data_IF_334299349970
#
_entry.id   IF_334299349970
#
_cell.length_a   1.000
_cell.length_b   1.000
_cell.length_c   1.000
_cell.angle_alpha   90.00
_cell.angle_beta   90.00
_cell.angle_gamma   90.00
#
_symmetry.space_group_name_H-M   'P 1'
#
loop_
_entity.id
_entity.type
_entity.pdbx_description
1 polymer ?
#
# COMPACT_ATOMS: atom_id res chain seq x y z
N UNK A 1 16.49 -8.68 4.47
CA UNK A 1 14.89 -8.84 3.89
C UNK A 1 13.91 -9.91 4.94
N UNK A 2 13.02 -9.00 5.46
CA UNK A 2 11.95 -10.09 6.31
C UNK A 2 10.84 -11.00 5.66
N UNK A 3 10.84 -9.94 4.50
CA UNK A 3 9.30 -10.54 3.53
C UNK A 3 9.32 -9.67 2.85
N UNK A 4 7.69 -9.47 2.05
CA UNK A 4 6.97 -8.65 1.46
C UNK A 4 6.13 -8.48 1.37
N UNK A 5 5.29 -7.36 1.48
CA UNK A 5 3.54 -7.11 1.34
C UNK A 5 2.84 -6.86 0.02
N UNK A 6 2.17 -7.40 -0.50
CA UNK A 6 1.31 -7.41 -1.92
C UNK A 6 0.69 -5.96 -1.45
N UNK A 7 1.07 -5.42 -2.74
CA UNK A 7 0.51 -3.84 -3.20
C UNK A 7 -0.96 -4.61 -3.89
N UNK A 8 -1.94 -3.98 -3.80
CA UNK A 8 -3.25 -3.53 -4.70
C UNK A 8 -3.66 -2.22 -5.14
N UNK A 9 -4.46 -2.31 -6.08
CA UNK A 9 -4.74 -0.85 -6.58
C UNK A 9 -6.38 -0.75 -5.94
N UNK A 10 -6.89 0.13 -5.43
CA UNK A 10 -8.07 0.05 -4.48
C UNK A 10 -8.66 1.70 -4.52
N UNK A 11 -9.73 1.70 -4.49
CA UNK A 11 -10.41 3.19 -4.54
C UNK A 11 -11.53 3.08 -3.11
N UNK A 12 -12.67 3.87 -3.00
CA UNK A 12 -13.41 3.89 -2.14
C UNK A 12 -14.91 3.32 -2.70
N UNK A 13 -15.18 2.61 -1.61
CA UNK A 13 -16.93 1.91 -1.95
C UNK A 13 -17.37 2.92 -3.42
N UNK A 14 -17.39 4.20 -2.98
CA UNK A 14 -18.41 5.58 -3.52
C UNK A 14 -17.78 5.98 -5.08
N UNK A 15 -16.51 5.84 -5.44
CA UNK A 15 -15.82 6.51 -6.24
C UNK A 15 -15.91 6.06 -7.23
N UNK A 16 -16.04 6.56 -8.80
CA UNK A 16 -16.48 6.16 -9.84
C UNK A 16 -16.38 4.62 -10.53
N UNK A 17 -14.28 4.64 -10.14
CA UNK A 17 -13.60 3.25 -10.51
C UNK A 17 -14.07 1.97 -9.82
N UNK A 18 -15.25 2.02 -8.76
CA UNK A 18 -16.04 1.32 -8.14
C UNK A 18 -16.58 0.27 -9.01
N UNK A 19 -17.50 0.86 -10.16
CA UNK A 19 -18.04 0.26 -10.97
C UNK A 19 -16.99 -0.13 -12.36
N UNK A 20 -16.06 -0.05 -12.73
CA UNK A 20 -15.22 -0.64 -13.75
C UNK A 20 -15.12 -2.34 -13.16
N UNK A 21 -15.17 -3.19 -13.60
CA UNK A 21 -14.87 -4.03 -14.02
C UNK A 21 -13.59 -4.76 -14.05
N UNK A 22 -12.63 -3.88 -15.45
CA UNK A 22 -11.31 -3.93 -15.86
C UNK A 22 -10.72 -2.22 -15.86
N UNK A 23 -9.88 -1.71 -14.95
CA UNK A 23 -9.52 -0.88 -14.88
C UNK A 23 -7.69 -0.55 -15.55
N UNK A 24 -8.25 0.24 -16.57
CA UNK A 24 -7.20 0.51 -17.40
C UNK A 24 -6.00 1.95 -16.63
N UNK A 25 -4.25 1.73 -17.16
CA UNK A 25 -3.99 2.93 -17.15
C UNK A 25 -4.47 4.22 -17.27
N UNK A 26 -4.76 4.11 -18.88
CA UNK A 26 -5.78 5.37 -19.16
C UNK A 26 -6.93 5.68 -18.32
N UNK A 27 -7.52 4.85 -17.66
CA UNK A 27 -8.21 5.50 -17.08
C UNK A 27 -8.35 5.94 -15.42
N UNK A 28 -6.80 5.27 -15.12
CA UNK A 28 -6.91 5.36 -13.47
C UNK A 28 -5.87 6.64 -13.87
N UNK A 29 -5.66 7.16 -15.10
CA UNK A 29 -5.17 8.72 -15.46
C UNK A 29 -6.32 9.75 -15.26
N UNK A 30 -7.57 9.20 -15.33
CA UNK A 30 -8.46 10.54 -15.59
C UNK A 30 -8.91 11.06 -13.93
N UNK A 31 -8.53 9.85 -12.83
CA UNK A 31 -8.96 10.39 -11.66
C UNK A 31 -7.69 10.66 -10.36
N UNK A 32 -7.66 11.50 -9.28
CA UNK A 32 -7.01 11.93 -8.67
C UNK A 32 -6.06 10.69 -7.46
N UNK A 33 -4.64 10.71 -8.06
CA UNK A 33 -3.94 9.38 -7.35
C UNK A 33 -3.63 9.27 -5.92
N UNK A 34 -4.09 8.93 -4.50
CA UNK A 34 -3.56 9.51 -3.66
C UNK A 34 -2.14 8.60 -3.22
N UNK A 35 -0.96 8.96 -3.26
CA UNK A 35 0.06 8.70 -3.00
C UNK A 35 1.05 8.66 -2.06
N UNK A 36 1.65 7.34 -1.52
CA UNK A 36 2.38 7.47 -0.46
C UNK A 36 3.54 7.84 -0.60
N UNK A 37 4.02 9.15 -0.01
CA UNK A 37 5.53 9.33 -0.17
C UNK A 37 6.05 9.14 1.01
N UNK A 38 7.63 9.07 1.53
CA UNK A 38 8.37 9.79 2.25
C UNK A 38 9.67 10.84 1.59
N UNK A 39 9.63 11.99 3.27
CA UNK A 39 10.50 12.60 2.82
C UNK A 39 12.15 12.19 2.83
N UNK A 40 12.43 11.15 2.14
CA UNK A 40 14.01 10.61 2.48
C UNK A 40 13.98 9.36 1.76
N UNK A 41 12.92 8.75 1.15
CA UNK A 41 13.13 7.49 0.24
C UNK A 41 11.93 7.06 -0.58
N UNK A 42 12.35 6.47 -2.04
CA UNK A 42 11.62 6.51 -2.97
C UNK A 42 11.84 5.11 -3.15
N UNK A 43 9.94 4.35 -2.60
CA UNK A 43 10.10 2.35 -3.21
C UNK A 43 9.49 2.59 -4.75
N UNK A 44 9.85 1.14 -5.05
CA UNK A 44 9.37 0.76 -6.34
C UNK A 44 7.46 0.84 -6.16
N UNK A 45 7.08 1.43 -6.97
CA UNK A 45 5.50 2.02 -7.32
C UNK A 45 5.37 3.13 -6.81
N UNK A 46 6.38 4.18 -6.04
CA UNK A 46 6.15 5.74 -5.55
C UNK A 46 5.77 6.89 -6.83
N UNK A 47 6.02 5.90 -8.12
CA UNK A 47 6.06 7.03 -8.81
C UNK A 47 3.97 7.27 -9.15
N UNK A 48 4.15 8.06 -9.82
CA UNK A 48 2.67 8.69 -9.94
C UNK A 48 2.15 7.90 -11.67
N UNK A 49 1.03 7.58 -11.51
CA UNK A 49 0.43 7.33 -12.84
C UNK A 49 -0.85 7.76 -12.91
N UNK A 50 -1.13 8.99 -12.49
CA UNK A 50 -2.03 9.97 -13.11
C UNK A 50 -1.36 11.89 -12.64
N UNK A 51 -1.87 12.31 -13.21
CA UNK A 51 -1.49 13.56 -13.30
C UNK A 51 -1.90 14.58 -12.41
N UNK A 52 -2.68 14.00 -11.55
CA UNK A 52 -3.50 14.72 -10.34
C UNK A 52 -3.22 13.81 -8.97
N UNK A 53 -2.26 14.18 -8.31
CA UNK A 53 -1.70 13.47 -7.86
C UNK A 53 -1.56 14.81 -6.14
N UNK A 54 -2.47 13.63 -4.95
CA UNK A 54 -2.28 13.76 -3.37
C UNK A 54 -1.25 13.01 -2.64
N UNK A 55 -0.12 13.95 -2.22
CA UNK A 55 0.72 12.57 -1.71
C UNK A 55 0.77 13.00 0.14
N UNK A 56 0.87 12.11 1.06
CA UNK A 56 0.62 11.86 2.54
C UNK A 56 1.63 11.01 2.21
N UNK A 57 2.37 10.87 4.04
CA UNK A 57 3.48 10.31 4.45
C UNK A 57 2.57 8.88 5.63
N UNK A 58 1.32 8.54 5.36
CA UNK A 58 0.93 6.89 5.87
C UNK A 58 -0.28 6.80 5.44
N UNK A 59 0.26 5.38 4.88
CA UNK A 59 -1.05 4.70 4.77
C UNK A 59 -2.53 4.91 5.30
N UNK A 60 -2.56 5.12 6.67
CA UNK A 60 -3.54 5.73 7.43
C UNK A 60 -4.19 6.55 6.81
N UNK A 61 -3.93 7.74 6.59
CA UNK A 61 -4.06 9.12 5.71
C UNK A 61 -5.15 8.82 4.27
N UNK A 62 -4.33 7.74 3.57
CA UNK A 62 -4.30 7.53 2.28
C UNK A 62 -5.56 6.81 2.19
N UNK A 63 -5.89 5.81 3.15
CA UNK A 63 -7.06 4.56 4.11
C UNK A 63 -8.78 6.22 4.19
N UNK A 64 -8.19 7.07 4.99
CA UNK A 64 -9.49 8.27 4.95
C UNK A 64 -10.05 9.28 3.81
N UNK A 65 -8.56 8.99 2.72
CA UNK A 65 -9.20 9.88 1.80
C UNK A 65 -9.87 9.18 0.89
N UNK A 66 -9.54 7.80 0.65
CA UNK A 66 -9.95 6.47 -0.34
C UNK A 66 -11.52 6.70 0.41
N UNK A 67 -11.59 6.58 1.53
CA UNK A 67 -13.20 6.00 2.07
C UNK A 67 -14.30 7.52 2.00
N UNK A 68 -13.41 8.55 1.83
CA UNK A 68 -14.23 9.57 1.16
C UNK A 68 -14.27 10.14 0.05
N UNK A 69 -14.05 9.27 -1.14
CA UNK A 69 -14.10 9.18 -2.60
C UNK A 69 -13.57 10.12 -3.26
N UNK A 70 -12.10 10.49 -2.02
CA UNK A 70 -11.03 11.43 -2.88
C UNK A 70 -10.39 11.36 -4.44
N UNK A 71 -9.83 9.78 -4.29
CA UNK A 71 -8.99 9.10 -5.46
C UNK A 71 -9.19 7.60 -5.37
N UNK A 72 -8.20 7.35 -6.21
CA UNK A 72 -7.55 5.77 -5.80
C UNK A 72 -6.26 5.83 -5.82
N UNK A 73 -5.50 4.36 -4.79
CA UNK A 73 -4.41 4.29 -4.48
C UNK A 73 -4.11 3.15 -4.43
N UNK A 74 -2.69 3.14 -3.74
CA UNK A 74 -1.85 1.79 -4.16
C UNK A 74 -1.80 1.49 -3.02
N UNK A 75 -2.29 0.27 -1.95
CA UNK A 75 -2.14 0.08 -0.93
C UNK A 75 -1.89 -1.17 -0.73
N UNK A 76 -0.94 -1.89 0.61
CA UNK A 76 -0.64 -3.24 1.26
C UNK A 76 -2.38 -3.75 1.14
N UNK A 77 -2.39 -5.13 0.75
CA UNK A 77 -3.47 -5.30 0.62
C UNK A 77 -3.95 -6.00 1.93
N UNK A 78 -3.12 -6.20 3.30
CA UNK A 78 -3.97 -6.63 4.28
C UNK A 78 -4.53 -6.03 5.18
N UNK A 79 -4.05 -3.95 4.78
CA UNK A 79 -4.71 -2.96 5.20
C UNK A 79 -6.36 -2.79 4.72
N UNK A 80 -6.50 -2.96 3.11
CA UNK A 80 -7.54 -3.19 2.55
C UNK A 80 -9.18 -4.27 3.76
N UNK A 81 -7.49 -5.44 4.16
CA UNK A 81 -8.46 -5.99 4.23
C UNK A 81 -9.16 -6.07 5.83
N UNK A 82 -8.29 -5.21 6.60
CA UNK A 82 -8.13 -4.89 7.71
C UNK A 82 -9.88 -4.13 7.88
N UNK A 83 -10.91 -5.22 9.28
CA UNK A 83 -11.75 -4.63 9.38
C UNK A 83 -12.65 -3.55 9.73
N UNK A 84 -11.95 -2.53 9.49
CA UNK A 84 -12.20 -1.10 9.63
C UNK A 84 -12.61 -0.35 8.18
N UNK A 85 -12.12 -1.04 7.42
CA UNK A 85 -12.19 -0.50 6.00
C UNK A 85 -12.79 -1.54 4.93
N UNK A 86 -12.91 -3.03 5.18
CA UNK A 86 -12.85 -3.84 4.11
C UNK A 86 -14.49 -3.56 3.37
N UNK A 87 -15.19 -2.53 4.05
CA UNK A 87 -16.68 -2.40 3.69
C UNK A 87 -16.70 -1.20 2.68
N UNK A 88 -15.46 -0.07 3.10
CA UNK A 88 -15.16 0.96 2.85
C UNK A 88 -14.53 1.76 1.19
N UNK A 89 -13.73 0.17 1.39
CA UNK A 89 -12.61 0.61 -0.11
C UNK A 89 -13.30 -1.30 -1.08
N UNK A 90 -12.92 -1.12 -2.11
CA UNK A 90 -13.28 -1.73 -3.04
C UNK A 90 -11.52 -2.14 -4.11
N UNK A 91 -11.02 -3.03 -3.74
CA UNK A 91 -9.82 -3.52 -4.40
C UNK A 91 -10.04 -3.80 -6.53
N UNK A 92 -9.57 -3.27 -7.08
CA UNK A 92 -10.03 -3.06 -8.47
C UNK A 92 -9.00 -4.16 -9.08
N UNK A 93 -9.65 -4.62 -10.30
CA UNK A 93 -8.67 -5.29 -11.32
C UNK A 93 -8.26 -4.32 -12.53
N UNK A 94 -6.93 -4.20 -12.35
CA UNK A 94 -6.48 -3.20 -12.83
C UNK A 94 -5.19 -3.57 -13.95
N UNK A 95 -5.02 -2.93 -14.92
CA UNK A 95 -3.86 -3.48 -16.07
C UNK A 95 -2.95 -3.65 -15.70
N UNK A 96 -2.00 -2.42 -14.22
CA UNK A 96 -0.80 -3.02 -13.76
C UNK A 96 -1.28 -2.59 -12.31
N UNK A 97 -0.15 -3.15 -11.61
CA UNK A 97 -0.08 -3.33 -10.09
C UNK A 97 1.68 -2.75 -9.97
N UNK A 98 1.66 -1.80 -8.64
CA UNK A 98 3.41 -1.70 -8.14
C UNK A 98 3.66 -3.08 -7.67
N UNK A 99 5.01 -3.04 -7.95
CA UNK A 99 5.74 -4.87 -7.43
C UNK A 99 5.56 -5.05 -5.62
N UNK A 100 5.59 -6.19 -4.76
CA UNK A 100 5.03 -6.21 -3.43
C UNK A 100 6.37 -5.41 -2.95
N UNK A 101 5.91 -4.56 -1.75
CA UNK A 101 6.90 -3.88 -0.71
C UNK A 101 7.91 -4.95 -0.01
N UNK A 102 9.10 -4.73 -0.14
CA UNK A 102 9.83 -5.61 0.31
C UNK A 102 9.97 -5.01 2.01
N UNK A 103 9.72 -5.98 2.74
CA UNK A 103 10.26 -5.33 3.99
C UNK A 103 10.97 -5.71 4.62
N UNK A 104 12.11 -4.80 5.36
CA UNK A 104 13.80 -4.99 5.66
C UNK A 104 13.95 -5.03 7.15
N UNK A 105 14.77 -5.28 8.16
CA UNK A 105 14.75 -5.03 9.59
C UNK A 105 16.28 -4.58 9.31
N UNK A 106 16.44 -3.12 9.91
CA UNK A 106 17.63 -2.46 10.02
C UNK A 106 17.87 -1.73 11.38
N UNK A 107 19.58 -2.60 11.67
CA UNK A 107 20.12 -2.01 12.75
C UNK A 107 21.56 -1.09 12.47
N UNK A 108 21.69 -0.61 13.60
CA UNK A 108 22.98 0.02 13.72
C UNK A 108 24.32 -0.87 13.66
N UNK A 109 25.09 -0.16 12.74
CA UNK A 109 25.98 -1.31 12.37
C UNK A 109 27.32 -2.19 13.87
N UNK A 110 27.24 -1.21 14.62
CA UNK A 110 28.13 -0.96 15.45
C UNK A 110 27.08 -1.62 16.79
N UNK A 111 26.20 -2.12 16.58
CA UNK A 111 25.35 -3.04 17.34
C UNK A 111 24.84 -4.78 17.41
N UNK A 112 24.96 -5.31 17.99
CA UNK A 112 24.76 -6.97 17.82
C UNK A 112 23.39 -7.23 18.51
N UNK A 113 22.20 -7.44 17.72
CA UNK A 113 21.28 -8.50 17.82
C UNK A 113 21.35 -9.08 19.06
N UNK A 114 20.17 -8.77 20.26
CA UNK A 114 20.22 -9.59 21.55
C UNK A 114 18.65 -10.40 21.11
N UNK A 115 18.89 -11.24 22.10
CA UNK A 115 17.98 -12.00 22.10
C UNK A 115 16.34 -12.01 21.66
N UNK A 116 16.11 -11.01 22.21
CA UNK A 116 14.85 -10.62 21.94
C UNK A 116 14.45 -9.69 20.72
N UNK A 117 15.51 -9.02 20.15
CA UNK A 117 15.34 -8.92 18.84
C UNK A 117 15.50 -9.60 17.85
N UNK A 118 16.45 -10.61 18.19
CA UNK A 118 16.56 -11.96 17.26
C UNK A 118 14.57 -12.70 17.12
N UNK A 119 14.60 -12.69 18.65
CA UNK A 119 12.96 -13.05 18.36
C UNK A 119 12.07 -13.07 17.53
N UNK A 120 12.00 -11.08 17.58
CA UNK A 120 11.31 -10.30 17.01
C UNK A 120 11.03 -10.42 15.13
N UNK A 121 13.01 -10.75 15.13
CA UNK A 121 13.23 -10.90 13.26
C UNK A 121 12.45 -11.96 13.07
N UNK A 122 12.35 -12.95 13.87
CA UNK A 122 11.59 -13.92 13.36
C UNK A 122 10.26 -14.34 13.23
N UNK A 123 9.72 -13.58 14.65
CA UNK A 123 8.09 -13.21 14.62
C UNK A 123 7.89 -12.35 13.30
N UNK A 124 8.36 -11.33 12.68
CA UNK A 124 8.14 -10.89 11.46
C UNK A 124 7.91 -11.32 10.64
N UNK A 125 9.24 -12.37 10.33
CA UNK A 125 8.77 -12.97 9.05
C UNK A 125 7.95 -14.09 9.32
N UNK A 126 7.50 -14.33 9.91
CA UNK A 126 6.24 -15.61 9.98
C UNK A 126 5.13 -14.95 9.92
N UNK A 127 5.02 -13.54 10.52
CA UNK A 127 3.89 -12.86 10.22
C UNK A 127 3.41 -12.19 8.89
N UNK A 128 4.94 -11.63 8.30
CA UNK A 128 4.53 -11.70 6.69
C UNK A 128 4.16 -12.67 5.59
N UNK A 129 4.56 -14.02 6.52
CA UNK A 129 4.69 -15.17 5.36
C UNK A 129 2.78 -15.88 5.63
N UNK A 130 2.45 -15.76 6.74
CA UNK A 130 1.04 -15.42 7.03
C UNK A 130 -0.06 -14.87 6.52
N UNK A 131 0.56 -13.38 5.94
CA UNK A 131 -0.49 -12.19 5.40
C UNK A 131 -0.63 -12.52 3.76
N UNK A 132 0.80 -13.31 3.41
CA UNK A 132 0.86 -13.82 1.36
C UNK A 132 -0.19 -14.74 1.88
#
# INVERSE_FOLDING_TARGET
>A
MVGSVEMVTVCGVNHPLAQDKYVTCQRLAQFRQLLMSTQTSVYPGSEAASPLVWRADSFYVLAEWLMSGLGWAWLPRHIVQYPAYQQQMVELDSEWTPPALVVELVWRRDEHLGPAARFLTERFAECLQAID
#
